data_IF_982468259022
#
_entry.id   IF_982468259022
#
_cell.length_a   1.000
_cell.length_b   1.000
_cell.length_c   1.000
_cell.angle_alpha   90.00
_cell.angle_beta   90.00
_cell.angle_gamma   90.00
#
_symmetry.space_group_name_H-M   'P 1'
#
loop_
_entity.id
_entity.type
_entity.pdbx_description
1 polymer ?
#
# COMPACT_ATOMS: atom_id res chain seq x y z
N UNK A 1 -5.86 12.13 10.04
CA UNK A 1 -4.62 12.68 10.57
C UNK A 1 -3.88 11.61 10.14
N UNK A 2 -2.79 12.53 9.12
CA UNK A 2 -1.77 11.92 8.22
C UNK A 2 -0.65 11.53 9.16
N UNK A 3 0.21 10.90 9.27
CA UNK A 3 1.35 10.82 10.11
C UNK A 3 2.55 10.73 9.15
N UNK A 4 3.81 10.69 9.84
CA UNK A 4 4.73 10.99 8.77
C UNK A 4 5.71 9.38 9.82
N UNK A 5 6.25 8.79 8.42
CA UNK A 5 6.85 7.78 9.16
C UNK A 5 8.20 7.96 8.89
N UNK A 6 9.61 7.44 9.49
CA UNK A 6 10.90 7.74 9.22
C UNK A 6 11.08 6.70 8.82
N UNK A 7 12.21 6.29 7.46
CA UNK A 7 12.17 4.92 7.44
C UNK A 7 14.01 5.24 7.16
N UNK A 8 14.80 4.49 8.07
CA UNK A 8 16.28 4.46 7.87
C UNK A 8 16.97 3.56 7.97
N UNK A 9 16.89 2.91 6.57
CA UNK A 9 17.45 1.50 6.05
C UNK A 9 17.89 1.41 4.54
N UNK A 10 18.23 0.53 3.92
CA UNK A 10 19.18 0.40 3.34
C UNK A 10 18.26 0.19 1.93
N UNK A 11 17.52 -0.60 1.99
CA UNK A 11 16.27 -0.94 1.16
C UNK A 11 14.78 -1.06 1.70
N UNK A 12 13.74 -0.53 0.93
CA UNK A 12 12.02 -0.68 1.50
C UNK A 12 11.62 -0.11 0.06
N UNK A 13 10.24 -1.33 0.24
CA UNK A 13 9.19 -1.44 -0.78
C UNK A 13 8.11 -0.50 -0.21
N UNK A 14 7.62 0.58 -0.81
CA UNK A 14 6.01 1.18 -0.41
C UNK A 14 5.44 0.96 -2.05
N UNK A 15 3.89 0.44 -1.79
CA UNK A 15 3.27 0.69 -2.93
C UNK A 15 2.27 1.98 -2.76
N UNK A 16 2.66 2.34 -4.52
CA UNK A 16 1.74 3.24 -5.05
C UNK A 16 0.47 2.94 -5.59
N UNK A 17 -1.03 2.51 -4.68
CA UNK A 17 -1.34 1.98 -4.55
C UNK A 17 -2.01 3.30 -4.11
N UNK A 18 -2.71 4.49 -4.61
CA UNK A 18 -3.12 5.57 -4.26
C UNK A 18 -2.47 6.31 -2.96
N UNK A 19 -2.00 7.16 -2.69
CA UNK A 19 -1.37 8.18 -2.10
C UNK A 19 -0.74 7.96 -0.94
N UNK A 20 0.47 7.33 -0.73
CA UNK A 20 2.02 6.93 -0.34
C UNK A 20 2.20 8.29 -1.12
N UNK A 21 2.37 9.40 -0.64
CA UNK A 21 2.96 10.77 -1.01
C UNK A 21 4.44 11.12 -0.03
N UNK A 22 5.33 10.59 -0.99
CA UNK A 22 6.63 10.53 -0.87
C UNK A 22 7.11 12.14 0.10
N UNK A 23 7.39 12.57 0.79
CA UNK A 23 7.28 13.97 1.15
C UNK A 23 8.90 14.40 0.91
N UNK A 24 9.76 13.62 1.49
CA UNK A 24 11.19 14.33 1.32
C UNK A 24 12.09 13.18 2.08
N UNK A 25 13.76 12.96 1.57
CA UNK A 25 14.73 12.42 1.34
C UNK A 25 15.69 12.93 1.85
N UNK A 26 16.58 12.05 2.86
CA UNK A 26 18.26 12.83 2.27
C UNK A 26 18.58 12.79 1.01
N UNK A 27 19.92 13.07 0.89
CA UNK A 27 20.33 13.10 -0.52
C UNK A 27 21.12 11.52 -0.58
N UNK A 28 21.40 10.71 0.24
CA UNK A 28 21.46 9.33 -0.15
C UNK A 28 21.02 8.54 0.05
N UNK A 29 19.56 8.41 -0.10
CA UNK A 29 18.45 8.19 -0.47
C UNK A 29 18.06 7.82 -1.70
N UNK A 30 17.74 6.74 -2.61
CA UNK A 30 17.30 6.96 -3.74
C UNK A 30 15.96 6.36 -4.10
N UNK A 31 15.43 7.13 -4.72
CA UNK A 31 13.95 6.50 -5.20
C UNK A 31 13.50 5.90 -6.55
N UNK A 32 13.49 4.97 -6.62
CA UNK A 32 12.98 4.37 -8.14
C UNK A 32 11.63 3.46 -8.21
N UNK A 33 11.42 3.36 -9.07
CA UNK A 33 9.83 3.12 -9.37
C UNK A 33 10.00 1.31 -9.66
N UNK A 34 9.51 0.75 -9.24
CA UNK A 34 9.58 -0.68 -9.24
C UNK A 34 8.10 -1.47 -9.78
N UNK A 35 7.48 -1.92 -11.26
CA UNK A 35 6.85 -2.80 -11.31
C UNK A 35 6.47 -4.24 -10.93
N UNK A 36 5.39 -4.31 -9.99
CA UNK A 36 5.08 -5.75 -9.82
C UNK A 36 4.07 -6.45 -10.75
N UNK A 37 4.11 -7.37 -10.96
CA UNK A 37 3.36 -8.11 -11.95
C UNK A 37 1.91 -7.56 -12.66
N UNK A 38 1.77 -7.62 -13.60
CA UNK A 38 0.15 -7.27 -14.51
C UNK A 38 -0.39 -7.92 -13.82
N UNK A 39 -1.32 -7.75 -13.23
CA UNK A 39 -2.99 -8.10 -13.16
C UNK A 39 -3.78 -8.07 -14.05
N UNK A 40 -3.96 -8.92 -14.88
CA UNK A 40 -4.98 -9.24 -15.92
C UNK A 40 -5.02 -7.63 -16.62
N UNK A 41 -5.20 -7.65 -17.49
CA UNK A 41 -5.40 -6.47 -18.71
C UNK A 41 -6.86 -5.28 -18.41
N UNK A 42 -7.78 -5.45 -17.05
CA UNK A 42 -8.80 -5.23 -17.25
C UNK A 42 -9.13 -5.00 -15.86
N UNK A 43 -8.26 -4.74 -14.64
CA UNK A 43 -8.57 -4.39 -13.32
C UNK A 43 -7.71 -2.93 -12.66
N UNK A 44 -6.60 -2.96 -13.48
CA UNK A 44 -6.23 -1.33 -12.77
C UNK A 44 -5.98 -0.49 -14.51
N UNK A 45 -6.84 -0.42 -15.21
CA UNK A 45 -6.72 0.24 -16.31
C UNK A 45 -5.49 0.24 -17.00
N UNK A 46 -4.65 -0.70 -17.16
CA UNK A 46 -3.92 -1.88 -17.78
C UNK A 46 -2.23 -1.06 -17.05
N UNK A 47 -2.17 -0.35 -16.71
CA UNK A 47 -1.54 -0.08 -15.56
C UNK A 47 -0.64 -0.72 -14.59
N UNK A 48 -1.25 -1.45 -14.36
CA UNK A 48 -0.66 -2.52 -13.07
C UNK A 48 -0.04 -1.70 -11.84
N UNK A 49 0.06 -2.95 -11.00
CA UNK A 49 0.44 -2.53 -9.20
C UNK A 49 1.93 -2.13 -9.43
N UNK A 50 1.98 -0.38 -9.29
CA UNK A 50 3.29 0.49 -9.15
C UNK A 50 3.56 0.38 -7.71
N UNK A 51 4.82 0.03 -7.33
CA UNK A 51 6.30 0.30 -6.36
C UNK A 51 6.44 1.19 -6.40
N UNK A 52 6.99 1.57 -5.26
CA UNK A 52 8.05 3.00 -5.24
C UNK A 52 9.11 1.95 -3.84
N UNK A 53 10.60 2.02 -4.57
CA UNK A 53 11.46 1.69 -3.89
C UNK A 53 12.57 2.44 -3.63
N UNK A 54 12.75 2.90 -2.28
CA UNK A 54 13.70 3.25 -1.62
C UNK A 54 15.12 2.31 -1.75
N UNK A 55 16.43 3.19 -1.59
CA UNK A 55 17.81 2.91 -1.41
C UNK A 55 18.80 3.23 -1.34
N UNK A 56 20.05 2.71 -0.61
CA UNK A 56 20.71 3.24 -0.17
C UNK A 56 20.90 3.82 1.69
N UNK A 57 21.60 4.86 1.82
CA UNK A 57 21.46 5.20 3.45
C UNK A 57 21.32 6.41 3.65
N UNK A 58 20.26 7.03 4.93
CA UNK A 58 19.94 8.44 5.09
C UNK A 58 18.18 7.95 5.56
N UNK A 59 17.16 8.78 5.65
CA UNK A 59 16.42 9.02 5.84
C UNK A 59 15.24 9.23 5.06
N UNK A 60 13.86 8.73 5.00
CA UNK A 60 13.18 8.97 4.25
C UNK A 60 11.96 9.55 5.13
N UNK A 61 10.82 10.53 4.72
CA UNK A 61 9.95 10.90 5.37
C UNK A 61 8.57 9.99 4.17
N UNK A 62 7.56 9.73 4.53
CA UNK A 62 6.75 8.75 3.84
C UNK A 62 5.17 9.06 4.56
N UNK A 63 4.37 9.85 3.92
CA UNK A 63 3.31 10.24 4.44
C UNK A 63 2.41 8.61 4.53
N UNK A 64 1.58 8.67 5.89
CA UNK A 64 1.15 7.77 6.44
C UNK A 64 -0.55 7.83 6.68
N UNK A 65 -1.49 7.43 6.04
CA UNK A 65 -2.99 7.73 6.70
C UNK A 65 -3.28 6.89 7.89
N UNK A 66 -3.75 7.64 9.08
CA UNK A 66 -4.45 6.88 10.23
C UNK A 66 -2.73 6.74 11.08
N UNK A 67 -2.62 5.25 11.73
CA UNK A 67 -1.58 5.40 12.84
C UNK A 67 -0.65 4.34 11.48
N UNK A 68 0.53 4.25 11.91
CA UNK A 68 1.21 3.30 11.21
C UNK A 68 1.52 1.76 12.58
N UNK A 69 0.65 0.77 11.75
CA UNK A 69 1.56 -0.65 12.53
C UNK A 69 2.40 -1.40 11.96
N UNK A 70 3.46 -1.87 12.41
CA UNK A 70 4.74 -2.57 11.94
C UNK A 70 4.44 -4.13 12.40
N UNK A 71 4.35 -5.08 11.70
CA UNK A 71 4.99 -6.00 12.13
C UNK A 71 6.33 -6.77 11.42
N UNK A 72 6.64 -7.56 12.01
CA UNK A 72 8.28 -8.63 11.71
C UNK A 72 7.85 -9.71 11.88
N UNK A 73 7.84 -10.31 10.69
CA UNK A 73 7.32 -11.62 9.96
C UNK A 73 8.58 -12.51 9.73
N UNK A 74 8.11 -13.64 10.72
CA UNK A 74 9.16 -14.81 10.66
C UNK A 74 9.35 -15.35 9.25
N UNK A 75 10.76 -16.56 8.96
CA UNK A 75 10.20 -17.09 7.54
C UNK A 75 9.38 -17.88 7.95
N UNK A 76 8.44 -17.66 6.15
CA UNK A 76 7.22 -18.09 6.33
C UNK A 76 6.02 -18.03 6.78
N UNK A 77 5.80 -17.37 7.57
CA UNK A 77 4.77 -16.90 8.64
C UNK A 77 4.36 -15.22 7.27
N UNK A 78 2.58 -15.76 6.99
CA UNK A 78 2.13 -14.67 6.10
C UNK A 78 1.02 -13.93 7.19
N UNK A 79 1.06 -12.90 6.55
CA UNK A 79 -0.40 -11.89 6.68
C UNK A 79 -1.00 -12.05 5.66
N UNK A 80 -2.58 -11.42 5.21
CA UNK A 80 -3.37 -10.91 4.68
C UNK A 80 -3.76 -10.13 5.45
N UNK A 81 -3.81 -8.98 4.03
CA UNK A 81 -4.82 -7.60 4.73
C UNK A 81 -5.01 -6.96 3.32
N UNK A 82 -5.85 -5.93 3.38
CA UNK A 82 -6.45 -5.37 1.86
C UNK A 82 -5.17 -4.45 1.77
N UNK A 83 -5.00 -4.20 0.20
CA UNK A 83 -4.28 -3.77 -0.59
C UNK A 83 -3.95 -2.19 -0.38
N UNK A 84 -4.63 -1.40 0.00
CA UNK A 84 -4.95 -0.10 0.50
C UNK A 84 -3.98 -0.03 2.20
N UNK A 85 -4.18 -0.79 2.85
CA UNK A 85 -3.53 -0.59 3.76
C UNK A 85 -2.38 -0.94 3.97
N UNK A 86 -1.33 -1.45 3.14
CA UNK A 86 -0.42 -1.75 2.63
C UNK A 86 0.76 -0.08 3.05
N UNK A 87 1.05 -0.06 3.79
CA UNK A 87 2.28 1.36 3.60
C UNK A 87 3.41 1.11 3.35
N UNK A 88 4.37 -0.31 3.48
CA UNK A 88 5.55 -0.72 3.28
C UNK A 88 6.07 -2.12 3.81
N UNK A 89 7.38 -2.43 3.23
CA UNK A 89 7.52 -3.39 3.66
C UNK A 89 9.06 -3.44 3.21
N UNK A 90 9.58 -4.59 3.85
CA UNK A 90 11.70 -4.60 3.96
C UNK A 90 11.54 -5.49 2.28
N UNK A 91 12.63 -5.51 1.43
CA UNK A 91 13.12 -5.93 0.28
C UNK A 91 13.00 -7.66 0.31
N UNK A 92 13.68 -8.04 1.68
CA UNK A 92 13.34 -9.67 2.38
C UNK A 92 12.01 -10.35 1.93
N UNK A 93 11.06 -9.91 2.00
CA UNK A 93 9.03 -10.02 2.18
C UNK A 93 8.65 -10.10 0.90
N UNK A 94 8.09 -11.02 0.44
CA UNK A 94 7.39 -11.44 -0.40
C UNK A 94 6.16 -11.04 -0.38
N UNK A 95 5.80 -10.68 -1.60
CA UNK A 95 4.52 -9.76 -1.83
C UNK A 95 3.63 -10.34 -2.71
N UNK A 96 2.39 -11.35 -2.80
CA UNK A 96 1.17 -11.69 -3.93
C UNK A 96 0.02 -10.68 -3.38
N UNK A 97 -0.48 -10.47 -4.98
CA UNK A 97 -2.07 -9.70 -4.69
C UNK A 97 -3.10 -10.74 -5.45
N UNK A 98 -4.18 -11.21 -4.30
CA UNK A 98 -4.66 -11.73 -4.60
C UNK A 98 -6.28 -11.11 -4.78
N UNK A 99 -7.28 -11.68 -5.76
CA UNK A 99 -8.57 -10.91 -6.38
C UNK A 99 -9.34 -11.95 -4.85
N UNK A 100 -10.15 -10.84 -4.19
CA UNK A 100 -11.27 -11.63 -3.33
C UNK A 100 -12.25 -12.17 -3.79
N UNK A 101 -12.29 -13.38 -3.55
CA UNK A 101 -13.83 -14.42 -3.96
C UNK A 101 -14.98 -13.83 -3.92
N UNK A 102 -15.73 -13.37 -5.15
CA UNK A 102 -17.21 -13.41 -5.23
C UNK A 102 -17.14 -11.66 -5.11
N UNK A 103 -16.39 -10.73 -5.45
CA UNK A 103 -15.96 -9.06 -5.82
C UNK A 103 -16.06 -8.63 -7.10
N UNK A 104 -16.79 -10.10 -8.39
CA UNK A 104 -17.30 -9.76 -8.95
C UNK A 104 -18.10 -8.58 -9.50
N UNK A 105 -18.82 -8.48 -8.67
CA UNK A 105 -20.52 -8.01 -8.77
C UNK A 105 -20.08 -6.63 -7.64
N UNK A 106 -19.53 -6.43 -7.20
CA UNK A 106 -19.28 -4.96 -6.68
C UNK A 106 -18.95 -3.81 -7.80
N UNK A 107 -20.06 -3.39 -8.40
CA UNK A 107 -20.36 -2.64 -10.07
C UNK A 107 -19.11 -1.24 -9.27
N UNK A 108 -19.04 -0.96 -7.84
CA UNK A 108 -18.76 1.07 -7.30
C UNK A 108 -17.45 0.84 -6.91
N UNK A 109 -16.12 1.02 -7.93
CA UNK A 109 -15.16 1.28 -7.19
C UNK A 109 -14.05 0.32 -6.83
N UNK A 110 -13.26 0.32 -8.08
CA UNK A 110 -12.24 -0.69 -7.68
C UNK A 110 -11.31 -1.02 -6.79
N UNK A 111 -11.32 -0.77 -5.73
CA UNK A 111 -10.63 -0.60 -4.43
C UNK A 111 -11.24 -1.48 -3.46
N UNK A 112 -10.53 -2.47 -2.67
CA UNK A 112 -10.97 -3.66 -1.84
C UNK A 112 -11.29 -4.66 -2.14
N UNK A 113 -11.68 -5.02 -3.80
CA UNK A 113 -11.65 -6.29 -4.51
C UNK A 113 -9.70 -6.91 -4.35
N UNK A 114 -8.94 -6.60 -3.53
CA UNK A 114 -7.75 -7.35 -3.64
C UNK A 114 -7.12 -7.12 -2.21
N UNK A 115 -6.65 -8.54 -2.05
CA UNK A 115 -6.12 -8.78 -0.79
C UNK A 115 -4.33 -9.14 -1.77
N UNK A 116 -3.54 -8.37 -0.14
CA UNK A 116 -2.39 -8.48 -0.56
C UNK A 116 -1.70 -9.39 0.32
N UNK A 117 -1.31 -10.88 -0.08
CA UNK A 117 -0.41 -11.64 0.85
C UNK A 117 0.95 -11.04 0.86
N UNK A 118 1.54 -10.48 2.06
CA UNK A 118 2.35 -10.62 2.26
C UNK A 118 3.54 -11.37 3.31
N UNK A 119 4.83 -12.35 2.90
CA UNK A 119 5.62 -13.56 3.41
C UNK A 119 6.88 -13.25 3.96
N UNK A 120 7.13 -13.41 5.28
CA UNK A 120 8.20 -13.10 5.90
C UNK A 120 9.30 -13.76 5.39
N UNK A 121 10.62 -13.54 5.34
CA UNK A 121 11.20 -13.16 6.43
C UNK A 121 11.47 -11.33 6.61
N UNK A 122 10.47 -10.61 7.96
CA UNK A 122 11.23 -9.19 7.23
C UNK A 122 10.03 -8.28 7.75
N UNK A 123 10.12 -6.96 8.27
CA UNK A 123 9.03 -6.32 8.54
C UNK A 123 8.10 -5.29 7.71
N UNK A 124 6.71 -5.21 8.23
CA UNK A 124 6.08 -5.16 7.25
C UNK A 124 5.43 -3.96 7.88
N UNK A 125 4.48 -2.36 7.26
CA UNK A 125 4.53 -1.58 7.84
C UNK A 125 2.80 -1.08 7.37
N UNK A 126 1.76 -1.25 7.90
CA UNK A 126 0.42 -0.96 7.56
C UNK A 126 -0.09 0.13 8.68
N UNK A 127 -0.52 0.63 7.06
CA UNK A 127 -1.73 2.06 7.50
C UNK A 127 -3.25 1.63 7.80
N UNK A 128 -3.83 2.38 9.00
CA UNK A 128 -4.68 2.26 9.56
C UNK A 128 -6.35 2.90 8.83
N UNK A 129 -6.02 4.12 8.18
CA UNK A 129 -6.99 4.25 7.56
C UNK A 129 -7.17 5.35 6.25
N UNK A 130 -6.47 4.43 5.62
CA UNK A 130 -6.59 4.44 3.59
C UNK A 130 -7.78 5.77 3.37
N UNK A 131 -7.53 6.77 2.78
CA UNK A 131 -8.00 8.00 2.92
C UNK A 131 -9.54 7.24 2.05
N UNK A 132 -9.33 6.27 1.15
CA UNK A 132 -9.96 5.86 0.09
C UNK A 132 -11.23 5.17 1.10
N UNK A 133 -10.81 4.30 2.32
CA UNK A 133 -11.86 3.84 3.18
C UNK A 133 -12.58 4.84 4.11
N UNK A 134 -11.71 6.21 4.42
CA UNK A 134 -12.44 6.97 4.98
C UNK A 134 -13.95 7.69 3.91
N UNK A 135 -13.15 7.76 2.59
CA UNK A 135 -14.42 8.42 1.75
C UNK A 135 -15.27 7.66 1.56
N UNK A 136 -15.19 6.11 1.77
CA UNK A 136 -16.01 5.60 1.32
C UNK A 136 -17.24 5.33 2.51
N UNK A 137 -16.45 5.35 3.71
CA UNK A 137 -17.36 5.23 4.89
C UNK A 137 -18.14 6.67 5.24
N UNK A 138 -17.91 7.77 5.04
CA UNK A 138 -18.43 8.85 5.00
C UNK A 138 -19.81 8.94 3.73
N UNK A 139 -19.55 8.27 2.80
CA UNK A 139 -20.20 8.90 1.42
C UNK A 139 -21.81 8.32 1.30
N UNK A 140 -22.01 7.55 2.71
CA UNK A 140 -23.60 7.29 3.09
C UNK A 140 -24.05 8.43 3.62
N UNK A 141 -23.38 9.24 4.12
CA UNK A 141 -23.69 10.09 5.02
C UNK A 141 -24.03 11.87 3.46
N UNK A 142 -23.52 11.62 2.89
CA UNK A 142 -23.06 13.05 1.77
C UNK A 142 -24.72 12.69 1.35
N UNK A 143 -25.61 14.33 1.38
CA UNK A 143 -26.66 14.38 0.77
C UNK A 143 -25.87 14.43 -0.74
N UNK A 144 -26.93 13.58 -1.52
CA UNK A 144 -26.62 13.29 -3.18
C UNK A 144 -27.86 14.08 -3.53
N UNK A 145 -27.59 14.90 -4.22
CA UNK A 145 -28.99 15.95 -4.96
C UNK A 145 -29.20 15.16 -6.20
N UNK A 146 -30.86 13.95 -5.58
CA UNK A 146 -31.64 13.90 -6.70
C UNK A 146 -32.11 14.87 -8.06
N UNK A 147 -31.63 14.67 -8.92
CA UNK A 147 -32.35 15.15 -10.35
C UNK A 147 -33.44 14.66 -10.52
#
# INVERSE_FOLDING_TARGET
MKKFAKISRERSFLPRLFQIFFFCREAGVNLSIHFQKRLGAGFFGGEGFIMQRLSGRGTAFVEIDGDLMEYNLKPGQSIVVDTGNVAGFEPSVQMDIQMVPGAKNIFFGGEGLFNTVLTGPGRVWLQTMPIYNVANAIRPYIPTKSD
#
